data_IF_565988093001
#
_entry.id   IF_565988093001
#
_cell.length_a   1.000
_cell.length_b   1.000
_cell.length_c   1.000
_cell.angle_alpha   90.00
_cell.angle_beta   90.00
_cell.angle_gamma   90.00
#
_symmetry.space_group_name_H-M   'P 1'
#
loop_
_entity.id
_entity.type
_entity.pdbx_description
1 polymer ?
#
# COMPACT_ATOMS: atom_id res chain seq x y z
N UNK A 1 17.09 7.78 44.65
CA UNK A 1 16.56 7.39 43.47
C UNK A 1 16.27 8.00 42.22
N UNK A 2 17.01 7.79 41.05
CA UNK A 2 17.16 8.65 39.61
C UNK A 2 15.84 7.57 38.90
N UNK A 3 15.13 8.73 38.61
CA UNK A 3 14.55 8.22 37.54
C UNK A 3 15.05 7.80 36.50
N UNK A 4 15.28 6.84 35.83
CA UNK A 4 15.61 6.69 34.37
C UNK A 4 14.63 7.26 33.39
N UNK A 5 14.91 7.97 32.29
CA UNK A 5 13.95 8.44 31.43
C UNK A 5 14.04 7.43 30.78
N UNK A 6 12.89 6.80 30.40
CA UNK A 6 12.29 5.76 29.74
C UNK A 6 11.63 6.24 28.77
N UNK A 7 11.07 6.95 27.60
CA UNK A 7 10.56 7.12 26.32
C UNK A 7 10.95 7.77 25.21
N UNK A 8 12.19 8.28 25.25
CA UNK A 8 12.47 9.08 24.16
C UNK A 8 12.88 8.28 22.66
N UNK A 9 13.49 6.88 23.00
CA UNK A 9 13.71 6.17 21.81
C UNK A 9 12.67 5.51 21.17
N UNK A 10 11.51 5.31 21.84
CA UNK A 10 10.86 4.03 21.08
C UNK A 10 9.16 5.49 20.40
N UNK A 11 9.32 6.70 20.60
CA UNK A 11 8.29 7.34 20.00
C UNK A 11 8.88 8.01 18.67
N UNK A 12 10.55 7.97 19.03
CA UNK A 12 10.88 8.36 17.67
C UNK A 12 10.99 7.43 16.68
N UNK A 13 11.22 5.88 16.93
CA UNK A 13 11.12 4.72 16.19
C UNK A 13 9.64 4.41 15.50
N UNK A 14 8.72 4.76 16.26
CA UNK A 14 7.02 4.73 15.72
C UNK A 14 6.84 5.88 14.81
N UNK A 15 6.89 7.15 15.06
CA UNK A 15 6.71 8.41 14.35
C UNK A 15 7.93 7.75 12.91
N UNK A 16 8.88 7.50 13.33
CA UNK A 16 9.74 7.06 12.09
C UNK A 16 9.21 6.50 10.90
N UNK A 17 8.47 4.91 11.39
CA UNK A 17 7.89 4.10 11.11
C UNK A 17 6.30 4.63 10.05
N UNK A 18 5.62 5.35 11.35
CA UNK A 18 4.68 6.02 10.27
C UNK A 18 5.21 6.93 9.25
N UNK A 19 6.23 7.62 8.82
CA UNK A 19 6.41 8.57 8.15
C UNK A 19 6.99 8.23 6.53
N UNK A 20 7.70 6.89 7.08
CA UNK A 20 7.91 5.79 5.90
C UNK A 20 6.75 5.18 5.39
N UNK A 21 5.48 5.18 5.80
CA UNK A 21 4.02 4.91 5.25
C UNK A 21 3.83 5.78 3.73
N UNK A 22 4.08 6.92 4.84
CA UNK A 22 3.36 8.39 4.57
C UNK A 22 4.40 8.37 3.26
N UNK A 23 5.64 8.30 3.15
CA UNK A 23 6.59 8.05 2.26
C UNK A 23 5.99 7.60 1.21
N UNK A 24 6.16 5.85 1.25
CA UNK A 24 5.63 5.13 0.73
C UNK A 24 5.12 4.95 -0.32
N UNK A 25 3.42 5.88 0.32
CA UNK A 25 2.06 6.13 -0.39
C UNK A 25 1.97 7.44 -1.25
N UNK A 26 3.11 8.19 -0.93
CA UNK A 26 3.73 9.13 -1.53
C UNK A 26 4.08 9.14 -3.05
N UNK A 27 4.84 7.95 -2.74
CA UNK A 27 6.02 6.99 -3.78
C UNK A 27 5.47 6.73 -4.59
N UNK A 28 4.53 5.93 -4.22
CA UNK A 28 3.51 4.79 -5.28
C UNK A 28 2.76 5.70 -5.89
N UNK A 29 1.90 6.67 -6.01
CA UNK A 29 0.94 8.30 -6.73
C UNK A 29 1.82 8.29 -7.26
N UNK A 30 3.12 9.14 -7.09
CA UNK A 30 4.28 9.17 -8.07
C UNK A 30 4.70 8.14 -9.46
N UNK A 31 5.16 7.21 -9.02
CA UNK A 31 5.02 5.84 -9.51
C UNK A 31 3.92 5.69 -10.65
N UNK A 32 2.63 5.92 -9.85
CA UNK A 32 1.23 5.37 -10.74
C UNK A 32 1.07 6.88 -11.72
N UNK A 33 1.71 7.86 -11.54
CA UNK A 33 1.71 8.97 -12.29
C UNK A 33 2.51 8.71 -13.56
N UNK A 34 3.21 8.05 -13.32
CA UNK A 34 4.75 8.15 -14.76
C UNK A 34 4.06 6.18 -15.38
N UNK A 35 3.56 5.76 -14.62
CA UNK A 35 2.81 4.67 -14.98
C UNK A 35 1.97 4.40 -16.33
N UNK A 36 0.92 5.84 -15.76
CA UNK A 36 -0.12 5.94 -17.05
C UNK A 36 0.58 5.99 -18.68
N UNK A 37 1.99 6.64 -18.33
CA UNK A 37 2.56 7.22 -19.95
C UNK A 37 3.04 5.38 -20.32
N UNK A 38 3.20 4.43 -19.72
CA UNK A 38 3.66 2.95 -20.25
C UNK A 38 2.22 2.23 -20.73
N UNK A 39 1.00 2.89 -20.67
CA UNK A 39 -0.38 1.64 -20.61
C UNK A 39 -0.54 2.04 -21.99
N UNK A 40 -0.39 2.79 -23.00
CA UNK A 40 -0.23 3.15 -24.14
C UNK A 40 0.68 1.88 -24.99
N UNK A 41 1.78 1.66 -24.45
CA UNK A 41 2.66 1.05 -25.02
C UNK A 41 2.81 -0.20 -24.42
N UNK A 42 2.39 -1.24 -23.15
CA UNK A 42 2.49 -2.67 -22.76
C UNK A 42 0.76 -3.05 -22.01
N UNK A 43 0.12 -1.81 -21.78
CA UNK A 43 -1.42 -2.24 -21.29
C UNK A 43 -1.07 -2.40 -19.84
N UNK A 44 -1.96 -1.88 -19.37
CA UNK A 44 -1.62 -1.95 -18.08
C UNK A 44 -1.12 -3.09 -17.13
N UNK A 45 -1.51 -4.46 -17.51
CA UNK A 45 -0.62 -5.86 -17.05
C UNK A 45 0.49 -5.87 -17.25
N UNK A 46 1.37 -5.30 -18.74
CA UNK A 46 2.67 -5.01 -18.89
C UNK A 46 3.10 -3.83 -18.05
N UNK A 47 2.45 -3.40 -17.64
CA UNK A 47 3.19 -2.48 -16.75
C UNK A 47 3.16 -3.02 -15.13
N UNK A 48 2.13 -3.51 -14.43
CA UNK A 48 2.09 -4.87 -13.38
C UNK A 48 3.61 -5.56 -13.47
N UNK A 49 3.34 -6.27 -14.61
CA UNK A 49 4.48 -7.55 -14.64
C UNK A 49 5.92 -6.65 -14.88
N UNK A 50 6.45 -5.61 -15.67
CA UNK A 50 7.05 -4.90 -15.93
C UNK A 50 7.81 -4.14 -14.14
N UNK A 51 6.83 -3.57 -13.54
CA UNK A 51 7.14 -2.82 -12.19
C UNK A 51 7.80 -4.42 -11.35
N UNK A 52 7.19 -5.29 -11.37
CA UNK A 52 7.13 -6.30 -10.38
C UNK A 52 8.63 -7.27 -10.46
N UNK A 53 8.67 -7.18 -11.98
CA UNK A 53 10.01 -7.93 -12.02
C UNK A 53 11.36 -7.12 -11.92
N UNK A 54 11.00 -6.15 -12.40
CA UNK A 54 12.97 -5.14 -12.65
C UNK A 54 13.04 -4.99 -10.74
N UNK A 55 11.46 -4.71 -10.32
CA UNK A 55 11.67 -4.85 -8.42
C UNK A 55 11.93 -6.07 -7.75
N UNK A 56 11.63 -7.16 -8.79
CA UNK A 56 12.26 -8.41 -7.89
C UNK A 56 13.60 -8.53 -8.02
N UNK A 57 14.22 -8.03 -9.33
CA UNK A 57 15.19 -8.15 -9.50
C UNK A 57 16.29 -7.44 -8.70
N UNK A 58 16.03 -5.81 -8.09
CA UNK A 58 16.80 -5.19 -7.63
C UNK A 58 16.44 -5.81 -6.46
N UNK A 59 15.62 -5.80 -5.76
CA UNK A 59 15.26 -6.67 -4.54
C UNK A 59 15.99 -7.50 -4.37
N UNK A 60 16.11 -8.98 -4.71
CA UNK A 60 17.13 -9.91 -4.74
C UNK A 60 18.39 -9.55 -4.74
N UNK A 61 18.77 -9.03 -5.79
CA UNK A 61 20.32 -8.55 -5.81
C UNK A 61 20.56 -7.59 -4.40
N UNK A 62 19.86 -6.35 -3.69
CA UNK A 62 19.60 -5.85 -2.61
C UNK A 62 19.97 -6.92 -1.10
N UNK A 63 19.30 -7.93 -1.32
CA UNK A 63 18.36 -8.67 -0.10
C UNK A 63 18.82 -9.96 -0.01
N UNK A 64 19.77 -10.51 -0.69
CA UNK A 64 20.50 -11.69 -0.86
C UNK A 64 19.82 -12.73 -0.52
N UNK A 65 18.93 -13.60 -0.85
CA UNK A 65 17.83 -13.84 0.44
C UNK A 65 18.48 -15.55 0.63
N UNK A 66 19.45 -16.16 -0.55
CA UNK A 66 20.03 -17.08 -0.15
C UNK A 66 20.84 -17.07 0.98
N UNK A 67 21.10 -15.89 1.82
CA UNK A 67 22.41 -16.23 2.63
C UNK A 67 21.34 -16.40 4.02
N UNK A 68 19.88 -16.33 3.94
CA UNK A 68 19.00 -15.86 4.80
C UNK A 68 18.17 -17.65 5.08
N UNK A 69 18.51 -18.48 6.52
CA UNK A 69 17.86 -19.70 6.29
C UNK A 69 16.46 -19.06 6.48
N UNK A 70 15.32 -19.55 5.62
CA UNK A 70 14.18 -19.12 5.84
C UNK A 70 13.44 -20.89 6.31
N UNK A 71 12.51 -20.80 7.09
CA UNK A 71 12.02 -22.42 7.90
C UNK A 71 11.15 -22.41 6.79
N UNK A 72 10.68 -24.10 6.91
CA UNK A 72 9.25 -24.49 6.01
C UNK A 72 8.47 -23.25 6.53
N UNK A 73 7.85 -22.97 7.67
CA UNK A 73 6.76 -21.96 8.31
C UNK A 73 6.74 -20.52 7.56
N UNK A 74 7.82 -19.95 7.86
CA UNK A 74 8.08 -18.68 7.44
C UNK A 74 7.74 -18.78 5.52
N UNK A 75 8.64 -19.59 4.73
CA UNK A 75 8.38 -19.70 3.53
C UNK A 75 6.91 -19.92 2.85
N UNK A 76 5.95 -20.46 3.98
CA UNK A 76 4.36 -20.96 3.85
C UNK A 76 3.86 -19.09 3.87
N UNK A 77 4.49 -18.24 5.04
CA UNK A 77 4.02 -16.91 4.88
C UNK A 77 4.34 -16.23 4.12
N UNK A 78 5.29 -16.54 3.13
CA UNK A 78 6.06 -15.45 2.31
C UNK A 78 5.11 -15.84 1.06
N UNK A 79 5.19 -17.13 0.68
CA UNK A 79 4.45 -17.33 -0.42
C UNK A 79 3.21 -16.75 -0.38
N UNK A 80 2.14 -16.80 0.73
CA UNK A 80 0.68 -16.39 0.99
C UNK A 80 0.91 -14.54 0.54
N UNK A 81 1.95 -14.09 1.32
CA UNK A 81 2.47 -12.33 0.81
C UNK A 81 2.31 -12.06 -0.37
N UNK A 82 3.24 -12.80 -1.09
CA UNK A 82 3.92 -12.74 -2.46
C UNK A 82 2.82 -13.25 -3.88
N UNK A 83 1.80 -14.17 -2.99
CA UNK A 83 0.64 -14.48 -3.88
C UNK A 83 -0.42 -13.06 -4.15
N UNK A 84 -0.49 -12.88 -2.78
CA UNK A 84 -1.73 -11.62 -2.09
C UNK A 84 -1.35 -10.16 -3.36
N UNK A 85 0.34 -10.15 -2.99
CA UNK A 85 1.00 -8.84 -3.31
C UNK A 85 0.09 -9.08 -4.68
N UNK A 86 1.06 -9.97 -6.05
CA UNK A 86 0.66 -10.60 -7.02
C UNK A 86 -0.61 -10.23 -7.35
N UNK A 87 -1.51 -10.81 -6.74
CA UNK A 87 -3.06 -10.70 -7.28
C UNK A 87 -3.83 -9.40 -6.81
N UNK A 88 -2.86 -8.69 -6.23
CA UNK A 88 -3.58 -7.05 -5.75
C UNK A 88 -3.18 -6.12 -6.84
N UNK A 89 -2.13 -6.45 -7.29
CA UNK A 89 -1.64 -5.82 -8.71
C UNK A 89 -2.24 -6.03 -9.72
N UNK A 90 -2.63 -7.35 -10.10
CA UNK A 90 -3.19 -7.93 -11.49
C UNK A 90 -4.43 -7.54 -11.24
N UNK A 91 -5.07 -7.63 -10.00
CA UNK A 91 -6.76 -7.23 -10.02
C UNK A 91 -7.06 -5.67 -10.14
N UNK A 92 -6.24 -4.98 -9.39
CA UNK A 92 -6.43 -3.45 -9.31
C UNK A 92 -5.79 -2.44 -11.10
N UNK A 93 -5.76 -3.13 -11.81
CA UNK A 93 -5.02 -3.31 -13.08
C UNK A 93 -5.84 -3.31 -14.13
N UNK A 94 -6.67 -5.19 -13.19
CA UNK A 94 -7.52 -5.33 -14.20
C UNK A 94 -8.98 -4.09 -14.01
N UNK A 95 -9.37 -4.17 -13.11
CA UNK A 95 -10.17 -2.97 -12.50
C UNK A 95 -9.94 -1.62 -13.56
N UNK A 96 -8.89 -1.47 -14.03
CA UNK A 96 -8.12 -0.21 -14.52
C UNK A 96 -8.24 -0.01 -15.96
N UNK A 97 -9.05 -1.29 -16.08
CA UNK A 97 -9.37 -1.49 -17.99
C UNK A 97 -10.56 -1.53 -18.09
N UNK A 98 -11.52 -1.21 -17.41
CA UNK A 98 -13.12 -0.94 -17.16
C UNK A 98 -13.37 -0.07 -16.33
N UNK A 99 -12.91 0.12 -15.37
CA UNK A 99 -13.62 2.14 -14.60
C UNK A 99 -12.54 2.51 -14.63
N UNK A 100 -12.50 3.94 -14.35
CA UNK A 100 -12.00 5.11 -14.16
C UNK A 100 -11.04 4.63 -12.91
N UNK A 101 -9.92 4.93 -13.14
CA UNK A 101 -8.39 4.72 -12.30
C UNK A 101 -8.58 5.34 -10.86
N UNK A 102 -9.66 6.00 -10.72
CA UNK A 102 -10.02 6.91 -9.57
C UNK A 102 -10.72 6.11 -8.58
N UNK A 103 -11.74 5.64 -9.55
CA UNK A 103 -12.97 5.02 -8.60
C UNK A 103 -12.45 3.46 -7.87
N UNK A 104 -11.74 3.08 -9.26
CA UNK A 104 -11.16 1.59 -8.70
C UNK A 104 -10.12 1.78 -7.32
N UNK A 105 -9.18 3.15 -7.62
CA UNK A 105 -8.09 3.73 -6.12
C UNK A 105 -9.22 3.34 -5.04
N UNK A 106 -10.38 3.99 -5.19
CA UNK A 106 -10.90 4.61 -3.80
C UNK A 106 -11.97 3.14 -3.56
N UNK A 107 -12.25 2.42 -4.64
CA UNK A 107 -12.80 1.23 -3.70
C UNK A 107 -11.51 0.26 -3.33
N UNK A 108 -10.48 0.15 -3.64
CA UNK A 108 -9.31 -0.88 -3.33
C UNK A 108 -8.90 -0.17 -1.81
N UNK A 109 -9.28 1.50 -1.45
CA UNK A 109 -8.69 1.90 -0.05
C UNK A 109 -9.79 0.91 1.01
N UNK A 110 -11.17 0.43 0.58
CA UNK A 110 -11.78 -0.22 1.77
C UNK A 110 -10.90 -1.22 2.03
N UNK A 111 -9.48 -1.99 1.59
CA UNK A 111 -8.66 -2.76 2.44
C UNK A 111 -8.28 -2.53 3.51
N UNK A 112 -7.52 -1.37 3.13
CA UNK A 112 -6.94 -1.15 4.88
C UNK A 112 -7.81 -0.53 5.77
N UNK A 113 -8.95 0.16 5.08
CA UNK A 113 -9.89 0.89 5.85
C UNK A 113 -10.65 -0.17 6.63
N UNK A 114 -11.14 -1.40 6.43
CA UNK A 114 -11.52 -2.97 6.63
C UNK A 114 -10.81 -3.36 7.62
N UNK A 115 -9.60 -3.88 7.38
CA UNK A 115 -8.48 -3.86 8.32
C UNK A 115 -8.40 -2.72 9.91
N UNK A 116 -8.76 -2.30 9.80
CA UNK A 116 -9.21 -0.75 10.63
C UNK A 116 -10.11 -1.22 11.54
N UNK A 117 -11.19 -1.61 10.67
CA UNK A 117 -12.46 -2.01 11.19
C UNK A 117 -12.58 -3.29 12.10
N UNK A 118 -11.98 -4.54 11.69
CA UNK A 118 -11.77 -5.46 12.04
C UNK A 118 -10.84 -5.14 13.39
N UNK A 119 -9.61 -4.58 13.10
CA UNK A 119 -8.69 -4.62 14.34
C UNK A 119 -8.98 -3.39 15.64
N UNK A 120 -9.84 -2.75 14.85
CA UNK A 120 -10.01 -1.58 16.89
C UNK A 120 -11.09 -2.38 17.43
N UNK A 121 -11.27 -1.93 18.42
CA UNK A 121 -11.45 -2.10 19.62
C UNK A 121 -12.19 -0.64 20.12
N UNK A 122 -11.88 0.92 19.70
CA UNK A 122 -12.07 1.85 20.21
C UNK A 122 -13.09 2.83 19.97
N UNK A 123 -13.98 3.03 20.24
CA UNK A 123 -14.76 4.25 19.98
C UNK A 123 -14.36 5.66 18.97
N UNK A 124 -12.59 5.95 19.43
CA UNK A 124 -11.82 6.55 18.63
C UNK A 124 -11.15 6.60 17.23
N UNK A 125 -11.33 5.34 17.22
CA UNK A 125 -10.74 4.62 15.78
C UNK A 125 -11.78 4.09 14.80
N UNK A 126 -13.10 4.50 15.48
CA UNK A 126 -14.37 4.32 14.43
C UNK A 126 -14.69 6.10 14.24
N UNK A 127 -14.38 7.08 15.21
CA UNK A 127 -14.66 8.23 14.64
C UNK A 127 -13.88 8.62 13.53
N UNK A 128 -12.36 8.57 13.78
CA UNK A 128 -10.79 8.69 12.66
C UNK A 128 -11.53 7.78 11.08
N UNK A 129 -12.28 6.73 11.26
CA UNK A 129 -12.22 5.74 10.23
C UNK A 129 -13.56 6.45 9.49
N UNK A 130 -14.77 7.16 10.17
CA UNK A 130 -15.57 7.52 9.85
C UNK A 130 -15.40 8.89 9.01
N UNK A 131 -14.38 9.68 9.81
CA UNK A 131 -13.85 10.48 8.75
C UNK A 131 -12.86 10.52 7.77
N UNK A 132 -11.96 9.25 7.80
CA UNK A 132 -11.75 8.91 6.67
C UNK A 132 -12.73 8.41 5.33
N UNK A 133 -13.45 7.65 6.19
CA UNK A 133 -14.80 7.41 4.97
C UNK A 133 -15.36 8.49 4.56
N UNK A 134 -15.72 9.69 5.60
CA UNK A 134 -16.10 10.62 4.70
C UNK A 134 -15.32 11.59 3.58
N UNK A 135 -14.11 11.81 4.16
CA UNK A 135 -13.45 12.19 2.79
C UNK A 135 -12.95 11.74 1.88
N UNK A 136 -13.32 9.98 1.91
CA UNK A 136 -13.03 9.09 0.57
C UNK A 136 -14.72 9.35 0.20
N UNK A 137 -15.69 9.71 0.61
CA UNK A 137 -16.84 9.77 -0.26
C UNK A 137 -16.83 10.93 -1.05
N UNK A 138 -16.45 12.85 -0.22
CA UNK A 138 -16.10 13.40 -1.01
C UNK A 138 -14.98 13.75 -1.90
N UNK A 139 -13.92 12.76 -2.35
CA UNK A 139 -13.04 12.77 -3.04
C UNK A 139 -13.05 11.93 -4.29
N UNK A 140 -14.60 11.12 -4.36
CA UNK A 140 -15.02 10.51 -5.27
C UNK A 140 -15.59 11.37 -6.19
N UNK A 141 -15.92 11.78 -7.32
CA UNK A 141 -16.70 12.51 -8.12
C UNK A 141 -18.16 11.47 -8.35
N UNK A 142 -19.13 12.36 -7.49
CA UNK A 142 -20.21 11.56 -7.94
C UNK A 142 -21.10 12.02 -9.67
N UNK A 143 -20.82 11.02 -10.14
CA UNK A 143 -21.43 11.33 -11.41
C UNK A 143 -23.21 11.92 -11.46
N UNK A 144 -22.95 13.19 -11.85
CA UNK A 144 -24.04 13.66 -12.16
C UNK A 144 -24.68 13.11 -13.79
N UNK A 145 -23.75 12.26 -14.42
CA UNK A 145 -23.54 12.12 -16.10
C UNK A 145 -23.03 10.45 -16.31
N UNK A 146 -22.70 9.86 -15.76
CA UNK A 146 -22.02 8.67 -15.47
C UNK A 146 -22.54 7.29 -16.54
N UNK A 147 -22.00 6.85 -17.38
CA UNK A 147 -22.28 5.80 -18.28
C UNK A 147 -22.39 4.72 -16.72
N UNK A 148 -23.50 3.40 -16.67
CA UNK A 148 -23.25 2.42 -15.77
C UNK A 148 -21.72 1.44 -15.78
N UNK A 149 -21.89 1.63 -14.24
CA UNK A 149 -20.22 1.19 -13.95
C UNK A 149 -20.31 -0.36 -14.25
N UNK A 150 -18.97 -0.94 -15.04
CA UNK A 150 -18.76 -2.36 -15.22
C UNK A 150 -18.96 -2.67 -13.93
N UNK A 151 -19.92 -4.18 -13.89
CA UNK A 151 -19.69 -4.42 -12.57
C UNK A 151 -18.38 -5.91 -11.82
N UNK A 152 -17.46 -6.15 -13.33
CA UNK A 152 -16.63 -6.96 -13.51
C UNK A 152 -15.75 -6.44 -12.73
N UNK A 153 -15.27 -4.72 -13.39
CA UNK A 153 -14.58 -3.65 -12.78
C UNK A 153 -14.31 -3.75 -11.18
N UNK A 154 -15.65 -3.30 -10.61
CA UNK A 154 -16.17 -2.92 -9.08
C UNK A 154 -15.39 -4.41 -8.70
N UNK A 155 -15.55 -5.44 -8.63
CA UNK A 155 -15.01 -6.86 -8.58
C UNK A 155 -13.80 -6.92 -8.33
N UNK A 156 -13.18 -6.45 -9.63
CA UNK A 156 -11.71 -6.52 -9.56
C UNK A 156 -11.46 -5.70 -8.47
N UNK A 157 -11.40 -4.44 -8.48
CA UNK A 157 -11.05 -3.77 -7.23
C UNK A 157 -11.56 -3.88 -5.83
N UNK A 158 -12.47 -4.41 -5.73
CA UNK A 158 -12.75 -5.22 -4.39
C UNK A 158 -12.06 -6.12 -4.28
N UNK A 159 -12.04 -7.11 -5.09
CA UNK A 159 -10.54 -8.13 -4.98
C UNK A 159 -9.49 -7.65 -4.96
N UNK A 160 -8.71 -6.52 -5.14
CA UNK A 160 -7.62 -5.57 -4.94
C UNK A 160 -7.69 -5.58 -2.91
N UNK A 161 -8.53 -4.81 -3.05
CA UNK A 161 -9.12 -4.15 -1.39
C UNK A 161 -8.76 -5.69 -0.41
N UNK A 162 -9.58 -6.54 -1.09
CA UNK A 162 -9.52 -8.10 0.13
C UNK A 162 -7.48 -7.97 -0.19
N UNK A 163 -7.30 -8.13 -0.93
CA UNK A 163 -5.63 -8.59 -1.14
C UNK A 163 -4.68 -7.65 -0.55
N UNK A 164 -4.85 -6.19 -0.81
CA UNK A 164 -4.32 -5.53 0.76
C UNK A 164 -4.58 -5.31 1.83
N UNK A 165 -5.69 -5.69 1.60
CA UNK A 165 -6.41 -6.12 3.32
C UNK A 165 -5.17 -7.34 4.24
N UNK A 166 -5.28 -8.58 3.22
CA UNK A 166 -4.88 -9.52 4.05
C UNK A 166 -2.99 -9.45 4.03
N UNK A 167 -2.43 -8.54 3.05
CA UNK A 167 -1.19 -8.01 2.27
C UNK A 167 -0.63 -7.34 4.18
N UNK A 168 -1.54 -6.22 4.49
CA UNK A 168 -1.40 -6.00 5.51
C UNK A 168 -1.43 -6.99 7.00
N UNK A 169 -2.25 -7.46 6.89
CA UNK A 169 -2.31 -8.95 8.08
C UNK A 169 -1.17 -10.29 8.26
N UNK A 170 -0.63 -10.09 6.60
CA UNK A 170 -0.02 -11.27 6.57
C UNK A 170 1.92 -10.80 6.46
N UNK A 171 1.88 -9.34 6.34
CA UNK A 171 2.73 -8.81 5.81
C UNK A 171 4.12 -8.85 7.04
N UNK A 172 3.05 -9.18 8.55
CA UNK A 172 3.53 -8.99 9.89
C UNK A 172 4.46 -10.21 10.28
N UNK A 173 3.66 -11.26 9.75
CA UNK A 173 4.31 -12.98 9.72
C UNK A 173 5.47 -13.06 8.67
N UNK A 174 5.31 -12.41 7.90
CA UNK A 174 5.99 -12.68 6.74
C UNK A 174 7.15 -12.12 6.81
N UNK A 175 7.51 -10.94 7.97
CA UNK A 175 8.53 -10.13 7.90
C UNK A 175 9.43 -10.44 9.52
N UNK A 176 8.79 -11.46 9.92
CA UNK A 176 9.84 -12.73 10.72
C UNK A 176 11.32 -12.98 10.17
N UNK A 177 11.36 -13.45 8.61
CA UNK A 177 12.79 -13.35 8.50
C UNK A 177 13.17 -12.01 8.20
N UNK A 178 12.83 -11.41 8.46
CA UNK A 178 13.49 -9.87 8.11
C UNK A 178 12.98 -8.73 6.84
N UNK A 179 12.43 -7.43 7.17
CA UNK A 179 11.86 -7.01 6.28
C UNK A 179 12.12 -7.08 4.67
N UNK A 180 13.79 -7.14 4.62
CA UNK A 180 13.96 -6.82 3.54
C UNK A 180 13.98 -8.18 2.46
N UNK A 181 14.57 -9.37 3.36
CA UNK A 181 13.96 -10.44 2.71
C UNK A 181 12.25 -11.04 2.33
N UNK A 182 11.56 -10.75 3.60
CA UNK A 182 10.41 -10.83 3.15
C UNK A 182 10.07 -10.00 1.93
N UNK A 183 10.17 -8.88 1.58
CA UNK A 183 10.01 -7.90 0.26
C UNK A 183 10.22 -8.62 -1.05
N UNK A 184 11.80 -8.81 -0.30
CA UNK A 184 12.44 -9.71 -1.92
C UNK A 184 11.90 -10.94 -2.57
N UNK A 185 11.32 -12.04 -1.59
CA UNK A 185 10.80 -13.12 -1.80
C UNK A 185 9.57 -13.20 -2.12
N UNK A 186 8.68 -12.04 -1.44
CA UNK A 186 7.16 -11.70 -1.76
C UNK A 186 7.12 -11.32 -3.27
N UNK A 187 7.99 -10.12 -3.71
CA UNK A 187 7.69 -9.95 -4.65
C UNK A 187 8.49 -10.48 -6.07
N UNK A 188 9.48 -11.46 -5.82
CA UNK A 188 9.43 -12.63 -6.88
C UNK A 188 8.50 -13.39 -7.04
N UNK A 189 7.35 -13.99 -5.26
CA UNK A 189 6.19 -14.68 -5.69
C UNK A 189 5.23 -13.73 -6.73
N UNK A 190 5.36 -12.40 -6.24
CA UNK A 190 4.48 -11.71 -7.00
C UNK A 190 4.26 -11.43 -8.88
N UNK A 191 5.75 -11.50 -8.85
CA UNK A 191 6.18 -11.60 -10.10
C UNK A 191 5.73 -12.51 -10.82
N UNK A 192 5.80 -13.80 -10.46
CA UNK A 192 5.42 -14.82 -11.48
C UNK A 192 3.85 -14.92 -11.45
N UNK A 193 3.48 -14.49 -10.36
CA UNK A 193 2.02 -13.95 -10.86
C UNK A 193 1.64 -13.16 -12.11
N UNK A 194 2.23 -12.13 -11.48
CA UNK A 194 1.86 -11.10 -12.97
C UNK A 194 2.31 -11.42 -14.59
N UNK A 195 3.98 -11.78 -14.47
CA UNK A 195 4.18 -11.93 -15.33
C UNK A 195 3.47 -12.64 -17.13
N UNK A 196 3.03 -14.20 -16.72
CA UNK A 196 1.66 -14.54 -17.46
C UNK A 196 1.07 -13.66 -17.97
N UNK A 197 0.16 -12.75 -17.52
CA UNK A 197 -0.41 -11.96 -17.66
C UNK A 197 0.03 -10.62 -18.33
N UNK A 198 0.66 -10.20 -18.10
CA UNK A 198 1.79 -9.40 -18.98
C UNK A 198 2.29 -9.07 -19.95
N UNK A 199 2.85 -11.11 -20.51
CA UNK A 199 2.54 -11.06 -21.48
C UNK A 199 2.39 -11.54 -22.44
N UNK A 200 0.92 -11.04 -22.63
CA UNK A 200 0.03 -11.79 -23.22
C UNK A 200 -0.07 -10.04 -23.93
N UNK A 201 -0.22 -9.47 -22.93
CA UNK A 201 -0.51 -7.94 -23.27
C UNK A 201 0.62 -6.92 -23.95
N UNK A 202 1.69 -7.35 -23.73
CA UNK A 202 2.97 -6.63 -24.48
C UNK A 202 3.19 -6.90 -25.82
N UNK A 203 3.93 -6.02 -26.35
CA UNK A 203 4.45 -6.15 -27.99
C UNK A 203 5.62 -7.04 -27.76
N UNK A 204 5.85 -7.47 -29.02
CA UNK A 204 7.04 -8.04 -29.47
C UNK A 204 8.28 -7.84 -28.80
N UNK A 205 8.47 -6.52 -28.82
CA UNK A 205 9.42 -5.80 -28.51
C UNK A 205 9.82 -4.54 -28.04
N UNK A 206 10.47 -4.40 -26.69
CA UNK A 206 9.72 -3.04 -25.49
C UNK A 206 11.24 -1.88 -26.27
N UNK A 207 10.13 -1.04 -26.25
CA UNK A 207 11.32 0.14 -27.13
C UNK A 207 12.52 0.80 -25.53
N UNK A 208 13.90 1.22 -25.55
CA UNK A 208 14.64 1.34 -24.58
C UNK A 208 13.92 2.06 -23.84
N UNK A 209 13.54 3.43 -24.12
CA UNK A 209 12.75 4.45 -23.51
C UNK A 209 11.65 3.48 -22.08
N UNK A 210 10.96 2.86 -22.92
CA UNK A 210 9.91 1.80 -21.62
C UNK A 210 10.07 1.37 -20.74
N UNK A 211 12.03 0.44 -20.87
CA UNK A 211 12.54 0.34 -20.12
C UNK A 211 12.84 1.03 -18.44
N UNK A 212 13.57 2.65 -19.25
CA UNK A 212 13.89 3.43 -18.74
C UNK A 212 12.75 3.89 -17.68
N UNK A 213 11.41 3.92 -18.32
CA UNK A 213 10.00 4.42 -17.55
C UNK A 213 9.57 3.33 -16.69
N UNK A 214 10.03 2.17 -17.04
CA UNK A 214 9.98 1.31 -16.61
C UNK A 214 10.74 0.55 -14.90
N UNK A 215 11.48 0.91 -15.57
CA UNK A 215 12.93 1.52 -14.06
C UNK A 215 12.33 2.34 -13.14
N UNK A 216 11.81 3.65 -13.51
CA UNK A 216 11.46 4.59 -12.23
C UNK A 216 10.30 4.02 -11.95
N UNK A 217 9.19 3.56 -12.13
CA UNK A 217 7.89 3.21 -12.26
C UNK A 217 7.97 1.63 -11.06
N UNK A 218 8.83 1.21 -11.40
CA UNK A 218 9.55 -0.01 -9.96
C UNK A 218 9.98 0.23 -8.98
N UNK A 219 10.78 1.39 -9.31
CA UNK A 219 11.83 1.93 -8.04
C UNK A 219 10.74 2.75 -7.45
N UNK A 220 9.57 3.31 -7.58
CA UNK A 220 8.66 4.45 -6.75
C UNK A 220 7.30 3.78 -6.52
N UNK A 221 6.92 2.94 -7.10
CA UNK A 221 6.10 1.86 -7.30
C UNK A 221 5.85 0.89 -6.59
N UNK A 222 7.41 0.17 -6.57
CA UNK A 222 7.22 -1.11 -6.19
C UNK A 222 8.27 -1.32 -4.91
N UNK A 223 9.85 -1.01 -5.54
CA UNK A 223 10.72 -1.39 -4.67
C UNK A 223 11.05 -0.97 -3.32
N UNK A 224 11.20 0.69 -3.33
CA UNK A 224 11.26 1.56 -2.30
C UNK A 224 10.14 1.26 -1.00
N UNK A 225 8.77 1.54 -1.78
CA UNK A 225 7.43 1.55 -1.08
C UNK A 225 7.37 0.40 -0.25
N UNK A 226 7.28 -0.48 -1.01
CA UNK A 226 7.10 -2.02 -0.30
C UNK A 226 8.66 -2.42 0.94
N UNK A 227 9.14 -1.71 0.82
CA UNK A 227 10.70 -1.90 1.79
C UNK A 227 10.31 -1.06 3.06
N UNK A 228 9.70 0.34 2.73
CA UNK A 228 9.38 0.87 3.93
C UNK A 228 8.09 0.38 4.56
N UNK A 229 6.99 0.39 3.83
CA UNK A 229 5.94 -0.27 4.40
C UNK A 229 6.43 -1.69 5.15
N UNK A 230 7.25 -2.36 4.57
CA UNK A 230 7.23 -3.89 5.02
C UNK A 230 8.26 -3.26 6.51
N UNK A 231 9.29 -2.78 6.20
CA UNK A 231 9.73 -2.44 7.85
C UNK A 231 8.60 -1.45 8.65
N UNK A 232 8.24 -0.35 8.48
CA UNK A 232 6.74 -0.07 9.59
C UNK A 232 6.45 -0.85 9.75
N UNK A 233 5.67 -2.13 9.18
CA UNK A 233 5.22 -3.37 9.71
C UNK A 233 5.02 -4.51 10.77
N UNK A 234 6.86 -4.42 10.92
CA UNK A 234 7.52 -5.29 11.58
C UNK A 234 7.24 -4.34 12.96
N UNK A 235 7.15 -2.91 13.29
CA UNK A 235 7.00 -1.57 14.30
C UNK A 235 5.69 -1.20 14.85
N UNK A 236 4.90 -1.32 13.78
CA UNK A 236 3.57 -0.65 13.91
C UNK A 236 2.26 -1.69 13.78
N UNK A 237 1.27 -1.49 14.49
CA UNK A 237 0.05 -2.47 14.57
C UNK A 237 -0.54 -2.44 12.62
N UNK A 238 -1.05 -3.54 12.62
CA UNK A 238 -1.86 -3.39 11.42
C UNK A 238 -2.66 -2.51 11.25
N UNK A 239 -3.69 -2.32 12.41
CA UNK A 239 -4.33 -0.87 12.42
C UNK A 239 -3.76 0.25 12.40
N UNK A 240 -2.53 0.71 12.60
CA UNK A 240 -2.40 1.86 12.65
C UNK A 240 -1.55 2.05 10.98
N UNK A 241 -1.06 0.73 10.61
CA UNK A 241 -0.55 0.72 8.68
C UNK A 241 -1.76 0.96 8.12
N UNK A 242 -2.67 0.22 8.18
CA UNK A 242 -4.19 0.38 7.69
C UNK A 242 -4.72 1.44 7.58
N UNK A 243 -4.79 2.50 9.25
CA UNK A 243 -5.30 4.00 8.86
C UNK A 243 -4.31 4.72 7.88
N UNK A 244 -2.78 4.53 8.25
CA UNK A 244 -1.76 5.40 7.75
C UNK A 244 -2.46 5.48 5.91
N UNK A 245 -1.87 3.77 5.43
CA UNK A 245 -2.17 3.31 4.26
C UNK A 245 -3.71 4.00 3.47
N UNK A 246 -4.72 4.40 4.35
CA UNK A 246 -5.69 4.86 3.64
C UNK A 246 -5.70 6.80 3.33
N UNK A 247 -4.92 6.88 3.82
CA UNK A 247 -3.86 8.22 3.07
C UNK A 247 -4.14 8.31 1.81
N UNK A 248 -3.67 7.09 1.01
CA UNK A 248 -3.26 6.83 -0.36
C UNK A 248 -4.09 7.71 -1.10
N UNK A 249 -5.39 8.04 -1.54
CA UNK A 249 -6.49 8.94 -1.97
C UNK A 249 -5.66 10.80 -2.20
N UNK A 250 -5.65 10.73 -0.81
CA UNK A 250 -5.24 11.79 -0.52
C UNK A 250 -3.95 12.07 -1.13
N UNK A 251 -3.25 11.51 -0.82
CA UNK A 251 -1.62 11.86 -1.52
C UNK A 251 -1.73 11.48 -2.76
N UNK A 252 -2.55 10.79 -3.90
CA UNK A 252 -2.96 10.61 -4.89
C UNK A 252 -3.11 12.39 -5.33
N UNK A 253 -4.43 12.69 -4.62
CA UNK A 253 -4.81 14.02 -4.99
C UNK A 253 -3.94 14.97 -5.42
N UNK A 254 -2.64 14.99 -4.26
CA UNK A 254 -2.00 15.86 -4.04
C UNK A 254 -1.09 15.20 -5.53
N UNK A 255 -0.60 14.40 -5.41
CA UNK A 255 0.77 14.24 -6.67
C UNK A 255 0.01 14.38 -7.75
N UNK A 256 -1.53 14.42 -8.44
CA UNK A 256 -2.19 14.71 -9.55
C UNK A 256 -1.81 16.52 -9.28
N UNK A 257 -2.39 17.02 -8.65
CA UNK A 257 -2.71 18.60 -8.66
C UNK A 257 -1.07 19.19 -8.96
N UNK A 258 -0.10 18.29 -8.22
CA UNK A 258 1.34 19.06 -8.14
C UNK A 258 2.28 18.61 -9.79
N UNK A 259 2.05 17.09 -10.15
CA UNK A 259 2.86 16.75 -11.00
C UNK A 259 2.05 16.49 -12.57
N UNK A 260 0.65 15.82 -12.40
CA UNK A 260 -0.34 16.35 -13.84
C UNK A 260 -1.11 17.53 -13.81
N UNK A 261 -0.93 18.78 -13.17
CA UNK A 261 -1.59 20.02 -13.62
C UNK A 261 -3.26 19.53 -13.32
N UNK A 262 -3.37 18.70 -12.20
CA UNK A 262 -4.88 18.79 -12.13
C UNK A 262 -5.69 19.59 -11.13
N UNK A 263 -6.81 20.10 -11.41
CA UNK A 263 -7.01 21.10 -10.34
C UNK A 263 -8.27 20.55 -9.82
N UNK A 264 -7.92 20.66 -8.34
CA UNK A 264 -8.68 20.16 -7.49
C UNK A 264 -9.85 21.16 -6.96
N UNK A 265 -10.80 20.92 -6.54
CA UNK A 265 -12.03 21.69 -6.35
C UNK A 265 -11.96 21.66 -5.01
N UNK A 266 -12.40 23.31 -4.43
CA UNK A 266 -13.14 23.41 -2.49
C UNK A 266 -13.08 22.02 -1.66
N UNK A 267 -14.32 21.20 -2.35
CA UNK A 267 -15.05 20.07 -1.59
C UNK A 267 -13.74 18.95 -1.69
N UNK A 268 -12.78 18.42 -2.75
CA UNK A 268 -11.59 17.53 -2.67
C UNK A 268 -10.70 18.33 -1.84
N UNK A 269 -10.19 19.40 -2.08
CA UNK A 269 -9.31 20.15 -0.56
C UNK A 269 -9.38 19.59 0.48
N UNK A 270 -11.05 20.06 0.86
CA UNK A 270 -11.14 19.29 2.30
C UNK A 270 -11.18 17.86 2.50
N UNK A 271 -11.74 17.01 1.38
CA UNK A 271 -11.34 15.37 1.52
C UNK A 271 -10.16 15.25 1.80
N UNK A 272 -9.22 15.89 1.31
CA UNK A 272 -7.54 15.31 1.42
C UNK A 272 -7.33 15.86 2.96
N UNK A 273 -7.48 16.88 3.58
CA UNK A 273 -7.28 17.30 5.22
C UNK A 273 -8.19 16.57 6.02
N UNK A 274 -9.47 15.86 5.94
CA UNK A 274 -10.03 15.16 6.62
C UNK A 274 -9.81 13.71 6.79
N UNK A 275 -8.89 12.98 5.03
CA UNK A 275 -8.55 11.58 5.40
C UNK A 275 -6.50 11.89 6.15
N UNK A 276 -6.32 12.94 5.53
CA UNK A 276 -4.72 13.59 6.69
C UNK A 276 -4.89 13.42 8.11
N UNK A 277 -6.10 14.56 8.67
CA UNK A 277 -7.01 14.69 9.89
C UNK A 277 -6.60 12.80 10.38
N UNK A 278 -7.48 12.14 10.02
CA UNK A 278 -7.78 11.00 10.65
C UNK A 278 -6.80 10.01 10.39
N UNK A 279 -5.83 10.06 9.51
CA UNK A 279 -4.40 9.45 9.90
C UNK A 279 -3.34 9.58 10.93
N UNK A 280 -3.51 11.04 10.68
CA UNK A 280 -2.78 11.77 12.47
C UNK A 280 -3.24 11.32 13.59
N UNK A 281 -5.08 11.33 13.41
CA UNK A 281 -5.50 11.27 14.30
C UNK A 281 -4.74 9.74 15.40
N UNK A 282 -5.22 9.01 14.67
CA UNK A 282 -5.05 7.66 14.65
C UNK A 282 -3.68 7.69 15.39
N UNK A 283 -2.65 7.59 14.52
CA UNK A 283 -0.98 7.51 14.54
C UNK A 283 -1.08 8.22 16.44
N UNK A 284 -1.67 9.60 16.85
CA UNK A 284 -1.35 10.17 18.06
C UNK A 284 -2.53 9.40 19.24
N UNK A 285 -3.12 8.91 18.57
CA UNK A 285 -3.85 8.10 19.94
C UNK A 285 -3.32 6.35 20.17
N UNK A 286 -2.60 6.21 19.32
CA UNK A 286 -2.05 5.17 19.14
C UNK A 286 -0.72 4.91 20.25
N UNK A 287 -0.44 7.01 21.22
CA UNK A 287 0.85 6.57 21.71
C UNK A 287 0.25 6.22 23.15
N UNK A 288 -0.90 6.12 23.36
CA UNK A 288 -1.41 5.57 25.20
C UNK A 288 -0.89 4.08 25.57
N UNK A 289 -0.39 4.13 26.67
CA UNK A 289 0.48 3.19 27.09
C UNK A 289 -0.05 1.91 27.02
N UNK A 290 0.60 1.01 26.74
CA UNK A 290 1.06 -0.81 27.40
C UNK A 290 1.75 -0.91 28.38
N UNK A 291 1.52 0.14 29.39
CA UNK A 291 1.88 0.04 30.74
C UNK A 291 1.08 -0.27 32.02
N UNK A 292 0.14 -1.30 31.81
CA UNK A 292 -0.90 -1.79 32.78
C UNK A 292 -1.21 -3.00 33.09
N UNK A 293 -0.60 -3.99 31.88
CA UNK A 293 -0.84 -5.37 32.19
C UNK A 293 0.64 -5.88 33.22
N UNK A 294 1.43 -5.71 33.32
CA UNK A 294 2.63 -5.98 34.19
C UNK A 294 2.30 -6.01 35.97
N UNK A 295 1.83 -5.29 36.47
CA UNK A 295 1.54 -4.97 37.97
C UNK A 295 0.52 -5.61 38.72
N UNK A 296 -0.41 -6.50 37.55
CA UNK A 296 -1.55 -7.83 38.41
C UNK A 296 -0.89 -8.96 38.20
N UNK A 297 0.34 -9.05 37.92
CA UNK A 297 1.08 -10.86 37.93
C UNK A 297 2.17 -10.68 39.26
N UNK A 298 2.20 -9.63 39.82
CA UNK A 298 3.50 -9.92 40.82
C UNK A 298 2.66 -9.66 42.26
N UNK A 299 1.36 -9.56 42.44
CA UNK A 299 0.64 -9.30 43.66
C UNK A 299 0.05 -10.86 44.01
#
# INVERSE_FOLDING_TARGET
MTATPYSSTNDRSALLAGLSIVVAQASINLGAAFAKSLFPIVGPEGVAALRTTISAVILLAIARPWRSRVTARQLRWLLVYGLVLGGMNLMIYWAFRRIPIGIGVAIEICGPLGVVLATSRSVRDFLWLVLALGGLALLIPWPGRAQPLDLAGIAFALGAAACWALYILCGKRASEVGSTTAVSLGMTVACLVTVPFGLTAAPASLPLHALGLGLVVALLSSALPYMLEMRAMTQLSSRIVGLLSSMAPALGAIVGYFVLGERLTGLQWLAVVMMIAASAGCSLGARAPVAKARDDVMA
#
